data_IF_898871366454
#
_entry.id   IF_898871366454
#
_cell.length_a   1.000
_cell.length_b   1.000
_cell.length_c   1.000
_cell.angle_alpha   90.00
_cell.angle_beta   90.00
_cell.angle_gamma   90.00
#
_symmetry.space_group_name_H-M   'P 1'
#
loop_
_entity.id
_entity.type
_entity.pdbx_description
1 polymer ?
#
# COMPACT_ATOMS: atom_id res chain seq x y z
N UNK A 1 9.65 -1.04 -44.21
CA UNK A 1 10.19 -2.14 -43.40
C UNK A 1 10.41 -2.57 -41.85
N UNK A 2 9.09 -1.22 -41.60
CA UNK A 2 9.38 -1.48 -39.65
C UNK A 2 8.00 -2.15 -39.24
N UNK A 3 7.11 -2.78 -40.05
CA UNK A 3 5.82 -2.92 -39.47
C UNK A 3 5.85 -4.56 -39.59
N UNK A 4 6.68 -5.29 -40.02
CA UNK A 4 6.68 -7.01 -39.65
C UNK A 4 7.45 -7.07 -38.67
N UNK A 5 8.38 -6.49 -37.85
CA UNK A 5 9.00 -6.77 -36.53
C UNK A 5 8.12 -6.42 -35.41
N UNK A 6 7.47 -5.32 -35.14
CA UNK A 6 6.20 -5.44 -34.37
C UNK A 6 5.24 -6.60 -34.50
N UNK A 7 4.95 -7.19 -35.09
CA UNK A 7 4.41 -8.95 -35.16
C UNK A 7 4.79 -9.78 -34.70
N UNK A 8 6.19 -9.97 -34.57
CA UNK A 8 6.77 -11.30 -34.35
C UNK A 8 6.94 -11.06 -32.34
N UNK A 9 7.01 -9.79 -32.18
CA UNK A 9 7.24 -9.76 -30.26
C UNK A 9 6.07 -9.92 -29.65
N UNK A 10 5.00 -9.78 -30.06
CA UNK A 10 3.42 -9.75 -29.03
C UNK A 10 2.90 -11.23 -29.00
N UNK A 11 3.55 -12.04 -29.71
CA UNK A 11 3.17 -14.03 -29.79
C UNK A 11 4.25 -14.50 -28.51
N UNK A 12 5.41 -14.04 -28.23
CA UNK A 12 6.52 -14.93 -27.01
C UNK A 12 6.07 -14.17 -25.78
N UNK A 13 5.05 -13.51 -25.44
CA UNK A 13 4.87 -13.20 -24.10
C UNK A 13 3.42 -13.56 -23.57
N UNK A 14 3.10 -15.07 -23.67
CA UNK A 14 2.01 -16.09 -23.09
C UNK A 14 2.93 -16.31 -22.04
N UNK A 15 3.39 -15.61 -21.27
CA UNK A 15 4.33 -16.44 -19.95
C UNK A 15 3.19 -17.49 -19.58
N UNK A 16 3.23 -18.88 -18.66
CA UNK A 16 2.43 -19.66 -18.62
C UNK A 16 1.83 -18.72 -17.05
N UNK A 17 0.33 -18.98 -17.10
CA UNK A 17 0.01 -18.77 -15.72
C UNK A 17 0.31 -19.21 -14.86
N UNK A 18 1.06 -18.19 -13.76
CA UNK A 18 1.55 -18.90 -12.42
C UNK A 18 0.44 -19.95 -11.79
N UNK A 19 0.94 -21.31 -10.95
CA UNK A 19 0.12 -21.77 -10.97
C UNK A 19 -0.37 -21.32 -9.05
N UNK A 20 -1.83 -21.47 -8.83
CA UNK A 20 -2.59 -21.16 -7.96
C UNK A 20 -1.49 -21.00 -6.35
N UNK A 21 -1.55 -19.77 -5.79
CA UNK A 21 -0.23 -19.73 -5.17
C UNK A 21 -0.59 -20.46 -3.78
N UNK A 22 0.36 -21.50 -3.35
CA UNK A 22 0.21 -22.47 -1.96
C UNK A 22 0.20 -21.50 -0.89
N UNK A 23 -1.02 -21.09 -0.67
CA UNK A 23 -0.99 -19.77 0.91
C UNK A 23 -0.42 -18.77 0.90
N UNK A 24 -0.73 -17.86 -0.21
CA UNK A 24 0.41 -16.74 -0.50
C UNK A 24 0.59 -16.02 1.00
N UNK A 25 1.76 -15.88 1.39
CA UNK A 25 2.29 -15.14 2.29
C UNK A 25 1.70 -13.77 2.19
N UNK A 26 1.17 -13.10 2.73
CA UNK A 26 0.66 -12.14 2.28
C UNK A 26 1.54 -10.92 2.83
N UNK A 27 1.96 -9.68 1.75
CA UNK A 27 3.12 -9.32 1.74
C UNK A 27 2.70 -8.25 3.48
N UNK A 28 3.79 -7.61 3.88
CA UNK A 28 3.73 -6.68 5.08
C UNK A 28 3.05 -5.12 4.49
N UNK A 29 3.01 -5.06 3.48
CA UNK A 29 2.32 -4.25 3.23
C UNK A 29 0.63 -4.05 2.50
N UNK A 30 0.53 -5.47 2.10
CA UNK A 30 -0.75 -5.65 2.35
C UNK A 30 -1.43 -6.14 3.52
N UNK A 31 -0.73 -6.24 4.79
CA UNK A 31 -0.95 -6.39 6.44
C UNK A 31 -1.44 -4.98 6.51
N UNK A 32 -0.31 -4.17 6.46
CA UNK A 32 0.00 -2.63 6.72
C UNK A 32 -1.27 -1.50 5.87
N UNK A 33 -1.57 -1.86 5.07
CA UNK A 33 -3.26 -1.29 4.25
C UNK A 33 -4.20 -1.96 4.44
N UNK A 34 -4.00 -3.29 5.05
CA UNK A 34 -5.94 -4.02 5.04
C UNK A 34 -5.98 -3.90 6.68
N UNK A 35 -4.58 -3.76 7.40
CA UNK A 35 -4.83 -2.70 8.75
C UNK A 35 -5.16 -1.80 8.98
N UNK A 36 -4.74 -0.87 8.43
CA UNK A 36 -5.16 0.71 8.50
C UNK A 36 -6.46 0.84 7.86
N UNK A 37 -6.49 0.64 6.77
CA UNK A 37 -8.17 0.47 6.39
C UNK A 37 -9.50 0.10 7.43
N UNK A 38 -9.13 -1.58 7.77
CA UNK A 38 -10.00 -1.87 8.54
C UNK A 38 -9.95 -1.06 10.15
N UNK A 39 -9.00 -0.27 10.76
CA UNK A 39 -9.19 0.80 11.87
C UNK A 39 -9.91 1.53 10.96
N UNK A 40 -9.50 2.46 10.17
CA UNK A 40 -10.59 3.49 9.82
C UNK A 40 -12.02 3.21 9.39
N UNK A 41 -12.16 1.96 8.79
CA UNK A 41 -13.72 1.67 8.91
C UNK A 41 -14.31 1.32 10.58
N UNK A 42 -13.53 1.16 11.40
CA UNK A 42 -13.55 0.66 12.63
C UNK A 42 -13.92 -0.57 12.70
N UNK A 43 -13.65 -1.54 11.90
CA UNK A 43 -13.67 -2.95 11.69
C UNK A 43 -12.20 -3.41 12.11
N UNK A 44 -12.89 -3.79 13.69
CA UNK A 44 -12.18 -4.82 14.93
C UNK A 44 -11.65 -6.06 14.76
N UNK A 45 -12.46 -6.35 13.62
CA UNK A 45 -12.39 -8.03 13.56
C UNK A 45 -11.07 -8.10 12.29
N UNK A 46 -11.67 -7.43 11.39
CA UNK A 46 -10.36 -7.69 10.01
C UNK A 46 -9.25 -6.70 10.21
N UNK A 47 -9.32 -5.72 11.35
CA UNK A 47 -7.73 -5.23 12.02
C UNK A 47 -7.25 -6.11 12.96
N UNK A 48 -7.89 -7.24 13.61
CA UNK A 48 -7.26 -8.15 13.97
C UNK A 48 -6.56 -9.25 13.84
N UNK A 49 -7.55 -9.53 12.37
CA UNK A 49 -7.14 -10.49 11.26
C UNK A 49 -5.77 -10.18 10.32
N UNK A 50 -5.72 -8.99 10.38
CA UNK A 50 -4.41 -8.83 9.11
C UNK A 50 -3.27 -8.41 10.14
N UNK A 51 -3.46 -7.86 11.43
CA UNK A 51 -2.01 -7.95 12.49
C UNK A 51 -1.39 -9.18 12.44
N UNK A 52 -2.46 -10.41 12.41
CA UNK A 52 -1.89 -11.90 12.56
C UNK A 52 -0.82 -12.30 11.14
N UNK A 53 -0.95 -11.74 9.83
CA UNK A 53 -0.51 -11.89 9.17
C UNK A 53 1.51 -11.86 9.19
N UNK A 54 1.63 -10.83 9.39
CA UNK A 54 3.17 -10.79 9.55
C UNK A 54 3.47 -10.17 11.21
N UNK A 55 4.60 -9.99 11.64
CA UNK A 55 4.83 -10.04 13.09
C UNK A 55 4.76 -8.71 13.23
N UNK A 56 4.64 -8.16 14.67
CA UNK A 56 4.00 -6.31 14.91
C UNK A 56 5.04 -5.65 14.64
N UNK A 57 6.14 -6.30 14.48
CA UNK A 57 7.83 -5.27 13.98
C UNK A 57 7.41 -5.00 12.77
N UNK A 58 6.78 -5.79 11.81
CA UNK A 58 6.52 -5.78 10.41
C UNK A 58 5.32 -4.84 9.97
N UNK A 59 4.90 -5.04 11.07
CA UNK A 59 3.38 -4.01 10.88
C UNK A 59 3.48 -2.97 11.59
N UNK A 60 4.15 -2.52 12.25
CA UNK A 60 4.60 -0.77 12.64
C UNK A 60 5.81 -0.51 11.41
N UNK A 61 6.42 -1.44 11.38
CA UNK A 61 7.33 -0.26 10.01
C UNK A 61 6.13 -0.51 8.92
N UNK A 62 5.49 -1.12 8.05
CA UNK A 62 4.29 -1.20 6.92
C UNK A 62 3.38 -0.07 7.39
N UNK A 63 2.96 -0.26 8.75
CA UNK A 63 1.54 1.07 9.14
C UNK A 63 2.46 2.30 9.14
N UNK A 64 3.95 2.81 9.38
CA UNK A 64 4.68 3.83 9.58
C UNK A 64 5.12 4.16 7.97
N UNK A 65 5.77 3.52 7.14
CA UNK A 65 5.65 3.54 5.90
C UNK A 65 4.44 4.19 5.20
N UNK A 66 3.39 3.47 5.21
CA UNK A 66 1.87 3.66 4.79
C UNK A 66 1.79 5.24 5.25
N UNK A 67 2.08 5.93 6.46
CA UNK A 67 1.50 7.15 6.90
C UNK A 67 2.36 8.10 5.96
N UNK A 68 3.78 7.93 6.35
CA UNK A 68 4.58 8.79 5.69
C UNK A 68 4.78 9.17 3.80
N UNK A 69 4.00 7.98 3.12
CA UNK A 69 3.49 8.32 2.07
C UNK A 69 1.79 8.98 1.76
N UNK A 70 1.19 8.65 2.27
CA UNK A 70 -0.15 9.60 2.69
C UNK A 70 0.14 11.36 3.10
N UNK A 71 0.33 11.19 3.91
CA UNK A 71 1.12 12.55 4.43
C UNK A 71 1.92 13.18 3.14
N UNK A 72 2.26 12.84 2.62
CA UNK A 72 3.48 13.08 1.60
C UNK A 72 2.72 13.12 0.11
N UNK A 73 1.73 12.52 -0.14
CA UNK A 73 0.78 12.57 -1.25
C UNK A 73 -0.42 13.36 -0.85
N UNK A 74 -1.16 13.53 0.51
CA UNK A 74 -1.87 15.06 0.88
C UNK A 74 -1.40 16.16 0.67
N UNK A 75 -0.04 16.49 1.51
CA UNK A 75 0.87 17.74 1.51
C UNK A 75 0.82 18.10 -0.12
N UNK A 76 1.24 17.66 -1.31
CA UNK A 76 1.48 17.98 -2.13
C UNK A 76 0.02 18.53 -3.07
N UNK A 77 -0.83 17.30 -2.50
CA UNK A 77 -2.39 17.72 -3.25
C UNK A 77 -2.93 19.31 -2.56
N UNK A 78 -2.41 19.75 -1.42
CA UNK A 78 -3.13 20.83 -1.04
C UNK A 78 -1.93 21.71 -1.03
N UNK A 79 -0.91 21.89 -1.99
CA UNK A 79 0.15 22.90 -1.92
C UNK A 79 0.64 23.18 -0.34
N UNK A 80 0.44 22.09 0.06
CA UNK A 80 0.86 22.44 1.88
C UNK A 80 2.55 21.44 2.37
N UNK A 81 3.17 21.85 3.33
CA UNK A 81 3.90 21.15 3.85
C UNK A 81 3.82 19.81 4.25
N UNK A 82 4.64 18.56 4.53
CA UNK A 82 4.64 17.24 5.36
C UNK A 82 4.00 17.51 6.81
N UNK A 83 4.75 18.57 7.26
CA UNK A 83 4.38 18.97 8.65
C UNK A 83 3.20 19.61 9.08
N UNK A 84 2.71 20.37 8.19
CA UNK A 84 1.52 20.90 8.54
C UNK A 84 0.22 20.11 8.14
N UNK A 85 0.05 19.56 6.62
CA UNK A 85 -0.82 18.38 6.76
C UNK A 85 -0.63 17.07 7.63
N UNK A 86 0.68 17.01 8.53
CA UNK A 86 0.43 16.01 9.69
C UNK A 86 -0.11 16.71 10.63
N UNK A 87 -0.34 17.69 11.11
CA UNK A 87 -0.71 18.57 12.15
C UNK A 87 -2.18 18.75 11.93
N UNK A 88 -2.56 18.98 10.99
CA UNK A 88 -3.79 19.48 10.41
C UNK A 88 -4.62 18.08 10.45
N UNK A 89 -3.97 17.03 10.06
CA UNK A 89 -4.97 15.51 10.15
C UNK A 89 -5.17 14.94 11.77
N UNK A 90 -4.34 15.41 12.95
CA UNK A 90 -4.73 15.26 13.79
C UNK A 90 -5.36 16.81 14.98
N UNK A 91 -5.77 17.13 13.54
CA UNK A 91 -6.47 18.57 14.47
C UNK A 91 -5.53 19.79 15.62
N UNK A 92 -4.48 19.48 15.12
CA UNK A 92 -3.15 19.88 16.08
C UNK A 92 -3.22 21.94 15.24
N UNK A 93 -2.82 22.77 16.25
CA UNK A 93 -2.32 24.21 15.94
C UNK A 93 -1.67 24.21 14.53
N UNK A 94 -1.54 24.74 13.30
CA UNK A 94 -0.79 25.28 12.53
C UNK A 94 0.44 26.30 13.28
N UNK A 95 1.89 25.94 13.59
CA UNK A 95 2.65 26.09 14.41
C UNK A 95 3.17 27.63 13.06
#
# INVERSE_FOLDING_TARGET
>A
MFSKLRKRIEGAWQSPEPPPPAGRQRNLFEAAATYVAACAENDQERSAEAARWVSPEALCFGVNELACRAVAALAREHDETPQHMARKLLNLPVA
#
